data_IF_979539255985
#
_entry.id   IF_979539255985
#
_cell.length_a   1.000
_cell.length_b   1.000
_cell.length_c   1.000
_cell.angle_alpha   90.00
_cell.angle_beta   90.00
_cell.angle_gamma   90.00
#
_symmetry.space_group_name_H-M   'P 1'
#
loop_
_entity.id
_entity.type
_entity.pdbx_description
1 polymer ?
#
# COMPACT_ATOMS: atom_id res chain seq x y z
N UNK A 1 36.24 30.70 -30.01
CA UNK A 1 36.36 29.33 -29.33
C UNK A 1 35.12 29.67 -28.26
N UNK A 2 34.10 28.27 -28.33
CA UNK A 2 33.17 29.03 -27.03
C UNK A 2 32.81 27.44 -27.05
N UNK A 3 33.11 27.22 -25.92
CA UNK A 3 33.25 26.18 -24.56
C UNK A 3 32.12 26.36 -24.15
N UNK A 4 31.39 24.81 -24.31
CA UNK A 4 30.10 24.34 -24.40
C UNK A 4 30.40 23.77 -22.97
N UNK A 5 29.65 24.54 -22.02
CA UNK A 5 29.21 23.79 -20.42
C UNK A 5 28.22 23.08 -20.70
N UNK A 6 28.65 21.69 -20.83
CA UNK A 6 28.35 20.48 -20.29
C UNK A 6 27.30 20.58 -19.49
N UNK A 7 25.99 20.42 -19.45
CA UNK A 7 25.16 20.48 -18.15
C UNK A 7 24.74 19.26 -17.53
N UNK A 8 25.15 18.91 -16.84
CA UNK A 8 25.45 17.77 -16.16
C UNK A 8 24.06 17.57 -15.35
N UNK A 9 23.13 16.75 -15.97
CA UNK A 9 21.59 16.31 -15.47
C UNK A 9 21.38 16.27 -13.62
N UNK A 10 20.94 16.88 -13.37
CA UNK A 10 20.79 17.14 -11.86
C UNK A 10 20.08 15.29 -11.65
N UNK A 11 20.19 14.08 -11.29
CA UNK A 11 19.70 12.86 -11.16
C UNK A 11 18.14 13.54 -10.73
N UNK A 12 17.07 12.97 -11.87
CA UNK A 12 15.47 13.35 -11.35
C UNK A 12 15.46 12.33 -10.41
N UNK A 13 14.93 12.36 -9.39
CA UNK A 13 14.49 11.83 -7.86
C UNK A 13 13.29 10.81 -8.82
N UNK A 14 13.56 9.88 -8.13
CA UNK A 14 12.42 8.57 -8.10
C UNK A 14 11.04 9.21 -8.08
N UNK A 15 10.53 8.89 -8.87
CA UNK A 15 8.93 8.75 -9.04
C UNK A 15 8.05 8.67 -7.64
N UNK A 16 7.36 9.00 -6.64
CA UNK A 16 6.85 8.63 -5.32
C UNK A 16 5.46 7.51 -5.77
N UNK A 17 5.64 6.52 -4.90
CA UNK A 17 4.72 5.47 -5.67
C UNK A 17 4.35 4.66 -3.96
N UNK A 18 3.50 4.16 -3.75
CA UNK A 18 2.66 3.25 -2.97
C UNK A 18 2.79 2.00 -3.41
N UNK A 19 3.62 0.83 -3.08
CA UNK A 19 2.76 -0.40 -3.37
C UNK A 19 1.62 -0.90 -2.77
N UNK A 20 0.70 -1.09 -3.33
CA UNK A 20 -0.96 -1.53 -3.19
C UNK A 20 -1.44 -3.14 -2.91
N UNK A 21 -0.39 -4.11 -3.94
CA UNK A 21 -0.67 -5.28 -4.17
C UNK A 21 0.69 -5.87 -4.37
N UNK A 22 1.42 -7.01 -3.78
CA UNK A 22 2.37 -7.95 -4.20
C UNK A 22 1.86 -9.06 -4.19
N UNK A 23 2.42 -9.97 -5.36
CA UNK A 23 2.56 -11.38 -5.43
C UNK A 23 3.48 -12.21 -6.04
N UNK A 24 4.43 -12.89 -5.42
CA UNK A 24 5.34 -13.50 -6.09
C UNK A 24 4.51 -15.01 -6.12
N UNK A 25 4.74 -15.59 -7.40
CA UNK A 25 4.91 -16.97 -8.09
C UNK A 25 5.78 -17.77 -7.52
N UNK A 26 5.85 -19.10 -8.22
CA UNK A 26 6.59 -20.06 -7.47
C UNK A 26 7.93 -20.05 -8.02
N UNK A 27 8.04 -19.89 -8.97
CA UNK A 27 10.11 -19.65 -9.43
C UNK A 27 10.07 -18.31 -10.84
N UNK A 28 9.18 -18.14 -11.46
CA UNK A 28 9.66 -17.50 -12.67
C UNK A 28 8.63 -16.26 -13.29
N UNK A 29 7.61 -15.35 -12.05
CA UNK A 29 6.51 -15.07 -11.89
C UNK A 29 6.27 -14.38 -10.80
N UNK A 30 6.97 -12.53 -10.76
CA UNK A 30 6.10 -12.08 -9.96
C UNK A 30 5.09 -10.75 -10.47
N UNK A 31 4.18 -10.16 -9.34
CA UNK A 31 3.59 -9.11 -10.36
C UNK A 31 3.00 -8.49 -9.17
N UNK A 32 2.79 -6.95 -9.25
CA UNK A 32 3.26 -6.04 -8.52
C UNK A 32 2.14 -5.11 -8.45
N UNK A 33 1.56 -4.34 -8.12
CA UNK A 33 0.17 -3.34 -8.37
C UNK A 33 0.94 -2.45 -7.14
N UNK A 34 1.58 -0.71 -8.21
CA UNK A 34 1.26 0.04 -6.98
C UNK A 34 0.64 1.51 -7.69
N UNK A 35 0.45 2.08 -6.72
CA UNK A 35 -0.25 3.47 -6.87
C UNK A 35 0.59 4.74 -6.88
N UNK A 36 0.66 5.16 -8.07
CA UNK A 36 1.99 6.60 -8.29
C UNK A 36 1.07 7.62 -8.74
N UNK A 37 0.52 8.75 -7.90
CA UNK A 37 -0.01 9.68 -7.25
C UNK A 37 -1.26 9.36 -7.24
N UNK A 38 -1.99 9.85 -8.49
CA UNK A 38 -3.35 9.30 -8.74
C UNK A 38 -3.75 7.93 -9.64
N UNK A 39 -2.35 7.63 -9.83
CA UNK A 39 -2.68 6.70 -11.23
C UNK A 39 -1.87 4.80 -10.80
N UNK A 40 -3.08 4.30 -11.05
CA UNK A 40 -2.41 2.74 -10.54
C UNK A 40 -1.45 2.01 -11.63
N UNK A 41 -1.08 1.25 -11.45
CA UNK A 41 0.01 0.55 -12.39
C UNK A 41 0.15 -1.01 -11.77
N UNK A 42 -0.63 -2.01 -12.88
CA UNK A 42 -0.14 -3.11 -12.31
C UNK A 42 1.30 -3.74 -13.47
N UNK A 43 2.43 -4.03 -12.58
CA UNK A 43 3.39 -4.33 -13.09
C UNK A 43 3.73 -5.98 -13.05
N UNK A 44 3.93 -6.60 -14.89
CA UNK A 44 4.16 -8.01 -14.24
C UNK A 44 6.03 -7.95 -14.77
N UNK A 45 6.40 -9.27 -13.82
CA UNK A 45 7.45 -9.87 -14.22
C UNK A 45 7.46 -11.39 -14.91
N UNK A 46 8.04 -11.56 -15.77
CA UNK A 46 8.50 -12.69 -15.83
C UNK A 46 10.12 -13.60 -16.51
N UNK A 47 10.36 -14.37 -16.02
CA UNK A 47 12.00 -15.00 -16.18
C UNK A 47 11.96 -14.78 -17.98
N UNK A 48 11.31 -15.47 -18.75
CA UNK A 48 11.06 -15.44 -19.83
C UNK A 48 11.03 -14.43 -20.74
N UNK A 49 10.49 -13.29 -20.02
CA UNK A 49 10.97 -11.87 -21.34
C UNK A 49 12.72 -11.61 -20.96
N UNK A 50 13.24 -11.78 -20.16
CA UNK A 50 14.43 -11.30 -19.72
C UNK A 50 15.67 -12.22 -20.64
N UNK A 51 14.95 -13.32 -21.47
CA UNK A 51 15.85 -14.65 -21.82
C UNK A 51 17.08 -13.89 -22.80
N UNK A 52 16.68 -12.71 -23.73
CA UNK A 52 18.18 -11.94 -24.15
C UNK A 52 19.26 -11.34 -23.32
N UNK A 53 19.13 -11.19 -21.97
CA UNK A 53 20.23 -10.94 -21.40
C UNK A 53 19.87 -11.99 -20.06
N UNK A 54 21.12 -13.02 -20.07
CA UNK A 54 21.19 -13.81 -18.46
C UNK A 54 21.54 -13.38 -17.40
N UNK A 55 22.20 -12.06 -17.41
CA UNK A 55 22.57 -11.14 -16.12
C UNK A 55 20.98 -11.26 -16.02
N UNK A 56 20.39 -10.21 -16.13
CA UNK A 56 19.38 -9.65 -15.80
C UNK A 56 18.58 -10.86 -15.09
N UNK A 57 18.52 -11.85 -15.72
CA UNK A 57 17.68 -12.92 -15.77
C UNK A 57 17.95 -13.77 -14.58
N UNK A 58 19.04 -13.69 -14.50
CA UNK A 58 19.66 -14.65 -12.96
C UNK A 58 19.77 -13.58 -11.98
N UNK A 59 19.65 -12.01 -12.28
CA UNK A 59 19.08 -10.97 -10.87
C UNK A 59 18.07 -11.26 -10.49
N UNK A 60 17.11 -11.74 -11.45
CA UNK A 60 15.37 -11.69 -11.06
C UNK A 60 15.24 -13.04 -10.50
N UNK A 61 16.38 -14.09 -10.76
CA UNK A 61 15.84 -15.52 -10.19
C UNK A 61 16.54 -15.31 -8.71
N UNK A 62 17.63 -14.64 -8.50
CA UNK A 62 17.81 -14.60 -7.21
C UNK A 62 17.10 -14.22 -6.24
N UNK A 63 16.84 -12.77 -6.82
CA UNK A 63 15.36 -11.83 -5.41
C UNK A 63 13.77 -12.61 -5.59
N UNK A 64 13.42 -13.77 -6.39
CA UNK A 64 12.73 -14.23 -6.12
C UNK A 64 12.85 -15.31 -5.08
N UNK A 65 14.13 -16.23 -5.03
CA UNK A 65 14.30 -17.15 -4.33
C UNK A 65 14.90 -16.75 -2.94
N UNK A 66 15.37 -15.46 -3.18
CA UNK A 66 15.88 -14.83 -1.46
C UNK A 66 14.20 -14.58 -0.89
N UNK A 67 13.51 -14.28 -1.27
CA UNK A 67 11.81 -13.84 -1.32
C UNK A 67 11.28 -15.61 -0.99
N UNK A 68 11.47 -16.08 -1.35
CA UNK A 68 11.02 -17.47 -1.56
C UNK A 68 11.56 -18.20 -0.16
N UNK A 69 12.98 -17.73 0.44
CA UNK A 69 13.25 -18.31 1.49
C UNK A 69 12.93 -17.13 2.69
N UNK A 70 12.37 -16.14 2.31
CA UNK A 70 11.86 -16.19 4.07
C UNK A 70 10.66 -16.72 4.86
N UNK A 71 11.24 -17.07 5.73
CA UNK A 71 10.35 -17.95 6.59
C UNK A 71 9.28 -16.92 7.12
N UNK A 72 8.20 -17.46 7.41
CA UNK A 72 6.94 -17.15 7.21
C UNK A 72 6.72 -16.38 9.03
N UNK A 73 7.60 -17.11 9.51
CA UNK A 73 7.31 -16.86 10.90
C UNK A 73 8.69 -15.44 11.31
N UNK A 74 9.73 -14.88 10.64
CA UNK A 74 10.76 -14.47 10.52
C UNK A 74 10.71 -12.85 10.42
N UNK A 75 9.69 -11.84 10.61
CA UNK A 75 9.36 -10.77 10.37
C UNK A 75 10.77 -10.19 11.22
N UNK A 76 11.24 -10.59 11.89
CA UNK A 76 12.27 -9.78 12.38
C UNK A 76 12.96 -8.87 11.59
N UNK A 77 12.92 -7.54 11.81
CA UNK A 77 13.30 -6.33 10.97
C UNK A 77 15.43 -6.40 11.29
N UNK A 78 15.72 -6.86 10.50
CA UNK A 78 17.56 -7.08 10.64
C UNK A 78 18.42 -6.00 10.59
N UNK A 79 18.80 -4.73 10.98
CA UNK A 79 19.50 -3.93 10.81
C UNK A 79 20.52 -4.04 9.98
N UNK A 80 20.37 -3.28 8.53
CA UNK A 80 21.99 -3.52 8.15
C UNK A 80 21.23 -4.62 7.02
N UNK A 81 21.01 -5.54 6.95
CA UNK A 81 20.07 -6.65 5.91
C UNK A 81 18.78 -6.03 4.82
N UNK A 82 19.56 -6.03 3.65
CA UNK A 82 18.08 -5.34 2.95
C UNK A 82 16.77 -6.30 3.00
N UNK A 83 15.64 -6.00 3.10
CA UNK A 83 14.48 -6.79 2.85
C UNK A 83 14.40 -7.23 1.52
N UNK A 84 14.03 -8.81 1.39
CA UNK A 84 14.00 -9.16 0.31
C UNK A 84 12.77 -8.71 -0.78
N UNK A 85 11.80 -8.44 0.52
CA UNK A 85 10.35 -7.65 0.04
C UNK A 85 10.71 -6.02 -0.78
N UNK A 86 11.49 -5.64 0.03
CA UNK A 86 11.77 -4.29 -0.64
C UNK A 86 12.36 -4.08 -1.54
N UNK A 87 13.35 -4.96 -1.99
CA UNK A 87 14.67 -4.80 -2.83
C UNK A 87 13.97 -5.66 -3.85
N UNK A 88 13.08 -6.49 -3.81
CA UNK A 88 12.17 -7.27 -5.22
C UNK A 88 11.39 -6.03 -5.64
N UNK A 89 10.34 -5.29 -4.79
CA UNK A 89 9.36 -4.67 -5.06
C UNK A 89 10.25 -3.17 -5.53
N UNK A 90 11.81 -2.37 -5.18
CA UNK A 90 12.37 -1.48 -5.94
C UNK A 90 12.66 -1.82 -7.36
N UNK A 91 12.99 -3.03 -7.39
CA UNK A 91 13.81 -3.54 -8.38
C UNK A 91 12.77 -3.62 -9.62
N UNK A 92 11.14 -4.32 -9.24
CA UNK A 92 10.16 -4.06 -10.42
C UNK A 92 9.96 -2.16 -10.77
N UNK A 93 10.05 -1.83 -9.43
CA UNK A 93 9.49 -0.61 -9.41
C UNK A 93 10.64 0.47 -10.74
N UNK A 94 11.59 0.30 -10.65
CA UNK A 94 12.85 0.68 -10.82
C UNK A 94 12.66 0.69 -12.57
N UNK A 95 12.28 -0.70 -13.01
CA UNK A 95 12.45 -0.61 -14.55
C UNK A 95 11.20 0.09 -15.07
N UNK A 96 9.86 1.04 -14.54
CA UNK A 96 9.03 1.41 -14.61
C UNK A 96 9.19 2.92 -14.38
N UNK A 97 10.05 3.41 -13.51
CA UNK A 97 10.22 4.90 -13.26
C UNK A 97 10.39 5.53 -14.47
N UNK A 98 10.22 5.32 -16.10
CA UNK A 98 10.27 5.99 -17.19
C UNK A 98 8.25 6.31 -17.33
N UNK A 99 7.66 5.05 -17.46
CA UNK A 99 6.83 5.12 -17.58
C UNK A 99 5.84 5.98 -15.96
N UNK A 100 5.90 5.60 -14.46
CA UNK A 100 5.15 6.52 -13.79
C UNK A 100 5.56 8.07 -14.32
N UNK A 101 6.77 8.33 -14.69
CA UNK A 101 6.63 10.34 -14.78
C UNK A 101 6.04 10.42 -16.23
N UNK A 102 5.99 9.43 -16.66
CA UNK A 102 5.11 10.11 -18.17
C UNK A 102 3.69 9.85 -18.35
N UNK A 103 3.35 8.53 -17.94
CA UNK A 103 2.01 8.69 -17.25
C UNK A 103 1.03 8.87 -15.96
N UNK A 104 2.10 8.91 -14.97
CA UNK A 104 0.94 9.79 -13.87
C UNK A 104 2.13 10.70 -13.79
N UNK A 105 1.79 11.99 -14.65
CA UNK A 105 2.36 13.34 -13.62
C UNK A 105 1.89 13.98 -12.61
N UNK A 106 2.94 14.74 -12.01
CA UNK A 106 2.69 15.30 -10.62
C UNK A 106 1.52 15.97 -10.59
N UNK A 107 0.27 15.38 -10.18
CA UNK A 107 -0.78 16.27 -9.49
C UNK A 107 -0.53 18.30 -9.12
N UNK A 108 -1.31 18.96 -10.56
CA UNK A 108 -0.59 20.45 -10.09
C UNK A 108 -1.84 21.11 -9.03
N UNK A 109 -2.39 20.43 -8.33
CA UNK A 109 -3.68 20.68 -6.97
C UNK A 109 -4.01 19.36 -6.33
N UNK A 110 -4.52 20.13 -4.70
CA UNK A 110 -4.45 18.64 -4.07
C UNK A 110 -5.77 18.07 -4.41
N UNK A 111 -5.99 17.22 -3.85
CA UNK A 111 -7.63 16.39 -4.73
C UNK A 111 -7.74 15.28 -3.87
N UNK A 112 -9.06 15.29 -2.84
CA UNK A 112 -9.84 14.57 -2.34
C UNK A 112 -10.25 13.26 -3.46
N UNK A 113 -9.91 12.31 -3.20
CA UNK A 113 -10.85 11.11 -3.87
C UNK A 113 -11.69 10.58 -2.94
N UNK A 114 -12.52 9.85 -3.67
CA UNK A 114 -13.35 8.52 -2.49
C UNK A 114 -12.57 7.27 -2.64
N UNK A 115 -12.87 6.59 -1.50
CA UNK A 115 -12.72 4.98 -1.56
C UNK A 115 -12.97 4.20 -2.73
N UNK A 116 -14.29 4.64 -3.54
CA UNK A 116 -14.50 4.16 -4.51
C UNK A 116 -13.64 4.37 -5.82
N UNK A 117 -13.28 6.15 -6.01
CA UNK A 117 -12.52 6.04 -6.98
C UNK A 117 -10.88 5.69 -7.15
N UNK A 118 -10.50 5.44 -5.45
CA UNK A 118 -9.20 5.00 -5.60
C UNK A 118 -8.97 3.37 -5.91
N UNK A 119 -9.69 2.23 -5.91
CA UNK A 119 -10.22 0.95 -5.89
C UNK A 119 -10.44 0.53 -7.21
N UNK A 120 -11.78 1.48 -8.00
CA UNK A 120 -11.75 1.70 -9.32
C UNK A 120 -11.15 2.27 -10.15
N UNK A 121 -10.05 2.81 -9.89
CA UNK A 121 -8.80 3.67 -10.81
C UNK A 121 -8.56 2.52 -11.71
N UNK A 122 -8.58 2.97 -13.31
CA UNK A 122 -8.02 2.57 -14.27
C UNK A 122 -6.48 1.71 -14.18
N UNK A 123 -6.19 0.80 -14.57
CA UNK A 123 -4.87 -0.09 -14.11
C UNK A 123 -4.20 0.43 -15.55
N UNK A 124 -3.07 0.68 -15.66
CA UNK A 124 -1.86 0.71 -16.86
C UNK A 124 -0.88 -0.29 -16.49
N UNK A 125 -1.29 -1.82 -17.38
CA UNK A 125 -0.57 -2.67 -17.31
C UNK A 125 0.73 -2.63 -17.78
N UNK A 126 1.76 -2.93 -17.03
CA UNK A 126 3.32 -2.60 -17.49
C UNK A 126 4.20 -4.05 -17.30
N UNK A 127 4.45 -4.84 -18.08
CA UNK A 127 5.12 -5.67 -18.48
C UNK A 127 7.22 -5.68 -18.53
N UNK A 128 7.41 -5.93 -17.17
CA UNK A 128 9.07 -6.01 -17.53
C UNK A 128 9.37 -6.71 -18.87
N UNK A 129 10.44 -6.13 -19.35
CA UNK A 129 11.34 -7.14 -20.40
C UNK A 129 12.66 -5.85 -20.69
N UNK A 130 13.36 -6.74 -21.34
CA UNK A 130 14.89 -6.34 -21.44
C UNK A 130 15.10 -5.64 -23.23
N UNK A 131 15.56 -4.39 -22.83
CA UNK A 131 15.70 -3.67 -24.02
C UNK A 131 17.09 -3.10 -24.41
N UNK A 132 18.17 -3.54 -25.22
CA UNK A 132 19.14 -2.93 -25.16
C UNK A 132 20.25 -3.62 -24.04
N UNK A 133 20.15 -4.60 -23.25
CA UNK A 133 20.74 -5.16 -21.78
C UNK A 133 19.96 -4.71 -21.01
N UNK A 134 19.60 -3.45 -21.37
CA UNK A 134 18.89 -2.77 -20.12
C UNK A 134 17.34 -3.51 -19.75
N UNK A 135 17.60 -3.36 -17.95
CA UNK A 135 16.19 -3.55 -17.48
C UNK A 135 14.65 -2.84 -18.02
N UNK A 136 13.61 -2.48 -18.69
CA UNK A 136 12.83 -1.81 -18.91
C UNK A 136 11.45 -1.92 -18.08
N UNK A 137 10.21 -1.47 -19.01
CA UNK A 137 8.68 -1.92 -19.22
C UNK A 137 7.89 -1.83 -20.38
N UNK A 138 7.32 -2.53 -21.02
CA UNK A 138 6.41 -1.98 -21.76
C UNK A 138 5.31 -1.93 -21.23
N UNK A 139 4.42 -1.10 -22.16
CA UNK A 139 2.89 -1.53 -22.01
C UNK A 139 2.12 -2.67 -22.54
N UNK A 140 1.28 -3.39 -22.01
CA UNK A 140 0.60 -4.24 -22.06
C UNK A 140 -0.89 -4.42 -22.04
N UNK A 141 -1.55 -5.58 -22.92
CA UNK A 141 -2.99 -5.45 -22.56
C UNK A 141 -3.29 -6.76 -21.65
N UNK A 142 -3.36 -6.90 -20.14
CA UNK A 142 -3.99 -7.13 -19.51
C UNK A 142 -5.44 -6.86 -19.05
N UNK A 143 -6.12 -8.13 -18.61
CA UNK A 143 -7.69 -7.79 -17.66
C UNK A 143 -7.38 -6.93 -16.55
N UNK A 144 -7.37 -5.56 -16.01
CA UNK A 144 -7.40 -5.08 -14.57
C UNK A 144 -7.88 -5.76 -13.54
N UNK A 145 -7.00 -6.45 -13.07
CA UNK A 145 -7.60 -6.88 -11.57
C UNK A 145 -8.75 -6.07 -11.12
N UNK A 146 -9.74 -6.80 -10.21
CA UNK A 146 -10.06 -5.99 -8.98
C UNK A 146 -10.16 -6.03 -7.97
N UNK A 147 -9.21 -4.97 -7.84
CA UNK A 147 -8.85 -4.38 -6.02
C UNK A 147 -9.41 -4.15 -5.23
N UNK A 148 -10.82 -4.12 -5.06
CA UNK A 148 -11.70 -3.58 -4.50
C UNK A 148 -12.08 -4.89 -3.84
N UNK A 149 -11.77 -5.01 -2.24
CA UNK A 149 -11.68 -5.83 -1.01
C UNK A 149 -13.09 -5.91 -1.33
N UNK A 150 -14.25 -7.50 -0.93
CA UNK A 150 -15.56 -8.09 -1.00
C UNK A 150 -15.09 -9.04 -0.32
N UNK A 151 -16.01 -9.11 1.05
CA UNK A 151 -16.42 -10.09 1.76
C UNK A 151 -17.72 -10.12 2.09
N UNK A 152 -18.83 -11.06 1.92
CA UNK A 152 -19.72 -11.77 2.42
C UNK A 152 -19.59 -11.92 4.23
N UNK A 153 -20.00 -11.20 5.06
CA UNK A 153 -20.45 -11.45 6.15
C UNK A 153 -21.48 -12.36 6.30
N UNK A 154 -21.09 -13.62 7.42
CA UNK A 154 -22.64 -14.78 7.54
C UNK A 154 -23.63 -13.75 8.27
N UNK A 155 -24.93 -14.58 8.12
CA UNK A 155 -26.10 -13.98 8.57
C UNK A 155 -26.28 -13.79 9.81
N UNK A 156 -25.20 -14.61 10.60
CA UNK A 156 -25.42 -14.61 11.82
C UNK A 156 -24.78 -13.30 12.78
N UNK A 157 -24.33 -12.76 12.05
CA UNK A 157 -23.44 -11.35 12.46
C UNK A 157 -24.83 -9.59 12.09
N UNK A 158 -25.88 -9.80 11.46
CA UNK A 158 -27.28 -9.12 10.73
C UNK A 158 -27.71 -8.66 12.30
N UNK A 159 -27.84 -9.60 13.36
CA UNK A 159 -28.03 -8.81 14.44
C UNK A 159 -27.77 -8.39 15.57
N UNK A 160 -26.49 -8.48 15.05
CA UNK A 160 -25.46 -7.88 16.08
C UNK A 160 -24.86 -6.61 15.68
N UNK A 161 -25.17 -6.67 13.86
CA UNK A 161 -24.61 -5.78 13.12
C UNK A 161 -25.40 -4.17 12.88
N UNK A 162 -26.81 -4.48 13.38
CA UNK A 162 -28.43 -3.95 12.62
C UNK A 162 -28.49 -2.33 13.13
N UNK A 163 -27.69 -2.06 13.90
CA UNK A 163 -27.02 -0.46 14.47
C UNK A 163 -26.05 0.35 13.82
N UNK A 164 -24.85 -0.47 13.10
CA UNK A 164 -24.21 -0.26 12.43
C UNK A 164 -24.28 0.11 11.08
N UNK A 165 -23.78 1.40 11.06
CA UNK A 165 -24.54 2.21 9.58
C UNK A 165 -23.48 1.97 8.25
N UNK A 166 -24.31 1.39 7.70
CA UNK A 166 -23.29 0.83 6.13
C UNK A 166 -23.23 1.91 5.25
N UNK A 167 -22.09 2.52 4.82
CA UNK A 167 -21.98 3.15 3.70
C UNK A 167 -21.63 2.94 2.36
N UNK A 168 -21.60 3.78 1.27
CA UNK A 168 -21.05 3.22 -0.02
C UNK A 168 -19.45 3.93 0.36
N UNK A 169 -18.76 3.65 -0.85
CA UNK A 169 -17.38 3.59 -0.94
C UNK A 169 -17.17 4.65 -1.20
N UNK A 170 -18.39 5.91 -2.27
CA UNK A 170 -18.03 6.91 -2.78
C UNK A 170 -18.27 7.92 -1.63
N UNK A 171 -18.53 7.54 -0.25
CA UNK A 171 -18.99 8.22 1.39
C UNK A 171 -17.83 8.65 1.68
N UNK A 172 -16.58 7.43 1.56
CA UNK A 172 -15.98 7.66 2.35
C UNK A 172 -14.51 8.20 1.48
N UNK A 173 -14.15 9.15 2.05
CA UNK A 173 -13.18 10.24 1.57
C UNK A 173 -11.48 9.93 1.95
N UNK A 174 -10.79 10.08 1.23
CA UNK A 174 -9.02 9.96 1.42
C UNK A 174 -8.62 11.20 1.53
N UNK A 175 -8.03 11.94 2.47
CA UNK A 175 -7.50 12.89 2.68
C UNK A 175 -6.05 12.72 1.83
N UNK A 176 -6.06 14.24 1.21
CA UNK A 176 -4.51 14.72 0.66
C UNK A 176 -3.40 14.62 1.37
N UNK A 177 -2.60 13.60 0.90
CA UNK A 177 -1.15 13.73 1.71
C UNK A 177 0.28 15.09 1.33
N UNK A 178 0.01 16.37 2.03
CA UNK A 178 0.76 17.46 1.21
C UNK A 178 2.03 16.83 1.80
N UNK A 179 3.05 15.63 2.07
CA UNK A 179 4.11 15.65 2.30
C UNK A 179 4.80 14.72 1.37
N UNK A 180 3.61 13.71 0.63
CA UNK A 180 4.02 12.43 -0.78
C UNK A 180 2.85 13.51 -1.76
N UNK A 181 2.30 14.85 -1.41
CA UNK A 181 1.55 14.92 -2.67
C UNK A 181 0.70 14.08 -3.68
N UNK A 182 -0.06 13.49 -2.99
CA UNK A 182 -0.80 12.63 -3.10
C UNK A 182 -2.35 12.49 -2.48
N UNK A 183 -3.12 11.66 -2.72
CA UNK A 183 -4.57 10.83 -1.65
C UNK A 183 -4.02 9.70 -1.15
N UNK A 184 -3.96 10.07 0.37
CA UNK A 184 -3.42 8.90 1.42
C UNK A 184 -3.55 7.44 1.05
N UNK A 185 -3.07 6.52 1.65
CA UNK A 185 -4.07 5.03 1.41
C UNK A 185 -4.80 5.30 2.18
N UNK A 186 -5.78 3.99 1.99
CA UNK A 186 -6.79 4.05 2.66
C UNK A 186 -7.19 3.86 4.05
N UNK A 187 -5.98 3.39 4.82
CA UNK A 187 -6.38 3.02 5.97
C UNK A 187 -6.76 4.61 6.90
N UNK A 188 -6.67 6.18 6.43
CA UNK A 188 -7.20 6.77 7.21
C UNK A 188 -8.18 7.68 6.17
N UNK A 189 -9.45 7.93 6.64
CA UNK A 189 -10.07 8.11 5.97
C UNK A 189 -11.48 9.32 6.41
N UNK A 190 -11.93 9.79 5.74
CA UNK A 190 -12.74 10.96 6.17
C UNK A 190 -14.15 10.99 6.12
N UNK A 191 -15.10 11.00 6.52
CA UNK A 191 -16.18 9.87 6.83
C UNK A 191 -17.22 11.20 6.85
N UNK A 192 -18.67 11.66 6.07
CA UNK A 192 -19.87 12.68 6.44
C UNK A 192 -19.17 13.65 6.20
N UNK A 193 -20.40 14.63 6.51
CA UNK A 193 -20.42 16.03 5.78
C UNK A 193 -19.23 16.71 6.91
N UNK A 194 -19.08 16.93 7.80
CA UNK A 194 -18.17 17.22 8.92
C UNK A 194 -16.59 16.59 8.80
N UNK A 195 -15.90 15.50 8.05
CA UNK A 195 -15.20 14.59 7.81
C UNK A 195 -14.57 14.47 9.07
N UNK A 196 -15.32 13.17 9.62
CA UNK A 196 -14.78 12.58 10.37
C UNK A 196 -13.72 11.89 10.42
N UNK A 197 -12.40 11.74 10.67
CA UNK A 197 -11.32 10.78 10.99
C UNK A 197 -12.12 9.30 11.48
N UNK A 198 -12.00 8.44 10.59
CA UNK A 198 -11.76 7.02 10.71
C UNK A 198 -10.76 6.05 10.01
N UNK A 199 -10.56 5.36 10.90
CA UNK A 199 -9.51 4.02 10.30
C UNK A 199 -10.00 2.67 9.33
N UNK A 200 -9.94 2.92 7.93
CA UNK A 200 -10.95 2.29 7.50
C UNK A 200 -9.75 0.92 7.26
N UNK A 201 -10.04 -0.91 7.44
CA UNK A 201 -9.57 -1.60 7.59
C UNK A 201 -10.15 -2.52 6.09
N UNK A 202 -9.59 -3.12 5.04
CA UNK A 202 -10.13 -3.79 4.01
C UNK A 202 -10.68 -5.10 4.39
N UNK A 203 -11.79 -5.53 4.08
CA UNK A 203 -12.16 -6.96 4.30
C UNK A 203 -12.07 -7.48 3.08
N UNK A 204 -10.71 -8.55 3.04
CA UNK A 204 -10.44 -9.26 2.25
C UNK A 204 -10.95 -10.99 2.32
N UNK A 205 -11.37 -11.64 1.18
CA UNK A 205 -12.02 -12.76 1.43
C UNK A 205 -11.13 -14.07 1.93
N UNK A 206 -9.72 -14.11 1.61
CA UNK A 206 -8.75 -14.93 2.32
C UNK A 206 -8.77 -14.75 3.64
N UNK A 207 -8.66 -13.52 4.02
CA UNK A 207 -8.99 -13.30 5.66
C UNK A 207 -10.44 -13.28 6.15
N UNK A 208 -11.19 -13.88 5.99
CA UNK A 208 -12.49 -13.43 5.89
C UNK A 208 -12.64 -13.83 7.56
N UNK A 209 -12.28 -15.42 7.88
CA UNK A 209 -12.27 -15.68 9.41
C UNK A 209 -11.89 -14.89 10.20
N UNK A 210 -10.46 -14.20 9.81
CA UNK A 210 -9.94 -13.12 10.88
C UNK A 210 -10.65 -11.60 10.98
N UNK A 211 -11.18 -11.38 9.79
CA UNK A 211 -12.49 -10.28 9.56
C UNK A 211 -13.29 -10.23 10.30
N UNK A 212 -14.20 -11.88 10.79
CA UNK A 212 -15.28 -11.52 11.03
C UNK A 212 -15.20 -11.70 12.40
N UNK A 213 -14.17 -12.72 13.33
CA UNK A 213 -14.11 -12.79 14.57
C UNK A 213 -13.56 -11.51 15.43
N UNK A 214 -12.51 -10.33 14.52
CA UNK A 214 -12.43 -9.02 14.69
C UNK A 214 -13.36 -8.41 14.86
N UNK A 215 -14.70 -7.84 14.11
CA UNK A 215 -15.88 -7.60 13.87
C UNK A 215 -16.45 -8.45 15.17
N UNK A 216 -17.13 -9.76 15.30
CA UNK A 216 -17.61 -9.80 16.34
C UNK A 216 -17.25 -9.82 18.21
N UNK A 217 -16.14 -9.57 17.72
CA UNK A 217 -15.05 -9.06 19.26
C UNK A 217 -15.34 -7.49 19.67
N UNK A 218 -15.15 -6.91 18.40
CA UNK A 218 -15.47 -5.38 18.87
C UNK A 218 -16.90 -5.25 19.09
N UNK A 219 -17.96 -5.53 18.00
CA UNK A 219 -19.39 -5.70 18.65
C UNK A 219 -19.55 -5.89 19.72
N UNK A 220 -19.61 -7.13 20.35
CA UNK A 220 -19.19 -7.66 21.44
C UNK A 220 -18.88 -6.72 22.63
N UNK A 221 -17.62 -5.83 22.63
CA UNK A 221 -16.94 -5.24 23.46
C UNK A 221 -18.14 -3.64 23.71
N UNK A 222 -18.35 -3.29 22.41
CA UNK A 222 -19.54 -2.24 22.26
C UNK A 222 -20.79 -2.73 23.02
N UNK A 223 -21.07 -3.59 23.22
CA UNK A 223 -22.78 -3.74 23.78
C UNK A 223 -23.00 -4.36 24.90
N UNK A 224 -21.57 -4.86 25.89
CA UNK A 224 -21.36 -4.78 27.31
C UNK A 224 -20.43 -3.43 27.63
N UNK A 225 -20.82 -2.53 27.10
CA UNK A 225 -20.76 -1.22 27.08
C UNK A 225 -18.97 -0.62 28.00
N UNK A 226 -18.00 -1.82 27.42
CA UNK A 226 -17.04 -1.56 27.75
C UNK A 226 -15.70 -0.73 27.20
N UNK A 227 -16.44 -0.20 25.89
CA UNK A 227 -15.53 0.56 24.79
C UNK A 227 -14.74 1.99 25.62
N UNK A 228 -15.68 2.33 26.74
CA UNK A 228 -14.92 3.50 27.38
C UNK A 228 -14.14 3.06 28.63
N UNK A 229 -14.37 2.00 28.97
CA UNK A 229 -13.60 0.91 30.53
C UNK A 229 -12.14 0.80 29.73
N UNK A 230 -12.29 -0.11 28.33
CA UNK A 230 -11.07 -0.52 28.26
C UNK A 230 -10.60 0.13 26.47
N UNK A 231 -9.50 0.50 26.77
CA UNK A 231 -9.08 1.39 25.29
C UNK A 231 -8.72 0.08 23.93
N UNK A 232 -10.18 0.16 23.42
CA UNK A 232 -10.59 -0.33 22.02
C UNK A 232 -10.72 0.35 21.57
N UNK A 233 -10.64 0.18 19.58
CA UNK A 233 -11.48 0.58 18.75
C UNK A 233 -13.03 0.67 19.01
N UNK A 234 -13.77 1.82 18.22
CA UNK A 234 -15.12 1.48 17.83
C UNK A 234 -15.59 0.98 16.46
N UNK A 235 -16.22 0.19 16.07
CA UNK A 235 -17.12 0.21 14.84
C UNK A 235 -17.53 1.11 14.94
N UNK A 236 -17.37 2.17 13.64
CA UNK A 236 -18.28 3.46 12.90
C UNK A 236 -19.66 2.90 12.17
N UNK A 237 -18.40 2.15 11.34
CA UNK A 237 -19.21 1.95 10.22
C UNK A 237 -19.04 0.65 9.55
N UNK A 238 -19.80 -0.18 8.13
CA UNK A 238 -19.57 -0.88 7.08
C UNK A 238 -19.54 -0.01 6.18
N UNK A 239 -18.61 -0.60 5.34
CA UNK A 239 -18.56 -0.21 3.94
C UNK A 239 -18.91 -1.28 2.99
N UNK A 240 -19.68 -1.20 2.38
CA UNK A 240 -20.47 -1.74 1.10
C UNK A 240 -20.74 -1.84 -0.22
N UNK A 241 -20.26 -2.44 -0.94
CA UNK A 241 -20.63 -2.15 -2.89
C UNK A 241 -21.74 -1.97 -3.15
N UNK A 242 -22.86 -2.27 -2.31
CA UNK A 242 -24.26 -2.04 -3.03
C UNK A 242 -24.76 -2.89 -2.83
N UNK A 243 -24.96 -3.80 -2.11
CA UNK A 243 -26.03 -4.83 -1.94
C UNK A 243 -26.13 -5.63 -0.88
N UNK A 244 -27.23 -4.58 0.03
CA UNK A 244 -27.94 -4.51 1.03
C UNK A 244 -28.31 -5.76 1.39
N UNK A 245 -28.95 -6.53 0.84
CA UNK A 245 -29.35 -8.50 0.90
C UNK A 245 -28.46 -8.86 0.98
N UNK A 246 -27.16 -8.95 0.59
CA UNK A 246 -26.16 -9.74 0.82
C UNK A 246 -25.23 -9.65 1.57
N UNK A 247 -24.88 -8.61 2.95
CA UNK A 247 -23.65 -8.25 3.60
C UNK A 247 -22.55 -8.39 3.00
N UNK A 248 -22.28 -8.20 1.30
CA UNK A 248 -21.18 -7.67 1.14
C UNK A 248 -20.36 -6.96 1.53
N UNK A 249 -19.39 -6.59 2.35
CA UNK A 249 -18.54 -5.73 2.59
C UNK A 249 -17.44 -5.32 1.70
N UNK A 250 -16.77 -4.01 1.33
CA UNK A 250 -15.42 -3.89 1.08
C UNK A 250 -14.38 -3.40 2.74
N UNK A 251 -15.13 -3.38 3.74
CA UNK A 251 -14.38 -2.93 4.56
C UNK A 251 -15.02 -2.63 6.03
N UNK A 252 -14.32 -2.05 6.86
CA UNK A 252 -15.12 -1.94 8.20
C UNK A 252 -14.38 -0.60 8.61
N UNK A 253 -14.90 0.59 9.09
CA UNK A 253 -14.79 1.86 9.61
C UNK A 253 -14.88 1.64 11.08
N UNK A 254 -13.62 1.77 11.91
CA UNK A 254 -12.99 2.06 12.99
C UNK A 254 -12.45 2.90 13.88
N UNK A 255 -12.35 3.13 14.95
CA UNK A 255 -11.86 4.71 15.48
C UNK A 255 -10.63 4.83 15.15
N UNK A 256 -10.03 5.99 14.33
CA UNK A 256 -8.64 6.24 14.14
C UNK A 256 -8.04 6.46 15.61
N UNK A 257 -6.91 5.72 16.06
CA UNK A 257 -6.68 6.35 16.64
C UNK A 257 -5.06 6.80 16.31
N UNK A 258 -5.09 8.04 16.39
CA UNK A 258 -3.96 8.89 16.04
C UNK A 258 -2.37 8.67 17.13
N UNK A 259 -1.58 8.10 16.37
CA UNK A 259 -0.57 7.52 16.95
C UNK A 259 0.15 9.25 17.04
N UNK A 260 0.03 9.50 18.53
CA UNK A 260 1.46 10.97 18.63
C UNK A 260 2.54 10.21 19.04
N UNK A 261 3.49 10.34 17.90
CA UNK A 261 5.06 10.58 18.48
C UNK A 261 5.66 11.86 19.23
N UNK A 262 5.08 11.84 20.46
CA UNK A 262 6.23 13.06 21.26
C UNK A 262 6.50 12.25 22.49
N UNK A 263 7.66 11.79 21.84
CA UNK A 263 8.78 11.76 22.91
C UNK A 263 9.89 13.07 22.54
N UNK A 264 9.53 14.21 23.37
CA UNK A 264 10.16 14.77 23.09
C UNK A 264 11.11 14.39 24.24
N UNK A 265 12.28 13.81 23.44
CA UNK A 265 13.71 14.33 24.35
C UNK A 265 14.43 15.62 23.95
N UNK A 266 14.14 16.48 24.71
CA UNK A 266 14.47 17.87 25.12
C UNK A 266 14.63 17.83 26.12
N UNK A 267 15.94 17.52 26.41
CA UNK A 267 16.81 17.91 27.65
C UNK A 267 18.42 17.08 27.91
N UNK A 268 19.32 17.72 27.17
CA UNK A 268 20.74 18.54 26.82
C UNK A 268 21.35 18.67 25.94
N UNK A 269 21.29 19.99 25.37
CA UNK A 269 22.57 20.98 25.09
C UNK A 269 23.79 20.52 25.77
N UNK A 270 24.36 19.90 25.17
CA UNK A 270 25.96 20.12 25.11
C UNK A 270 26.50 20.07 23.66
N UNK A 271 27.43 20.76 23.60
CA UNK A 271 28.18 21.31 21.90
C UNK A 271 29.02 20.52 21.68
N UNK A 272 28.89 19.60 20.07
CA UNK A 272 29.95 19.07 19.72
C UNK A 272 29.73 19.27 18.18
N UNK A 273 29.97 19.90 16.93
CA UNK A 273 30.28 19.77 15.86
C UNK A 273 29.78 18.58 14.93
N UNK A 274 29.55 19.59 13.57
CA UNK A 274 29.18 19.21 12.13
C UNK A 274 29.59 17.65 11.48
N UNK A 275 28.58 17.39 10.81
CA UNK A 275 28.89 15.62 9.98
C UNK A 275 27.86 14.86 10.68
N UNK A 276 26.85 15.13 10.55
CA UNK A 276 25.33 14.42 9.95
C UNK A 276 24.19 14.35 9.30
N UNK A 277 24.09 14.52 8.02
CA UNK A 277 22.83 15.13 7.33
C UNK A 277 22.20 13.63 6.44
N UNK A 278 22.33 12.70 6.73
CA UNK A 278 22.41 11.07 5.94
C UNK A 278 21.19 10.14 6.46
N UNK A 279 21.05 10.15 8.11
CA UNK A 279 20.24 9.11 8.67
C UNK A 279 18.93 9.61 8.84
N UNK A 280 18.42 11.17 8.82
CA UNK A 280 17.26 11.27 8.92
C UNK A 280 15.94 11.32 8.15
N UNK A 281 16.23 10.65 6.79
CA UNK A 281 15.19 9.89 5.85
C UNK A 281 14.75 8.61 5.44
N UNK A 282 15.62 7.76 6.24
CA UNK A 282 15.30 6.79 6.22
C UNK A 282 14.09 6.41 7.47
N UNK A 283 14.16 6.98 8.50
CA UNK A 283 13.28 6.72 9.34
C UNK A 283 11.99 6.85 9.32
N UNK A 284 11.39 7.98 8.70
CA UNK A 284 9.85 7.69 8.32
C UNK A 284 9.62 7.01 6.65
N UNK A 285 9.96 6.29 6.58
CA UNK A 285 9.62 4.85 5.72
C UNK A 285 9.66 4.01 6.11
N UNK A 286 9.36 3.20 7.85
CA UNK A 286 9.79 2.72 8.46
C UNK A 286 8.32 1.82 8.81
N UNK A 287 7.07 3.51 9.50
CA UNK A 287 5.89 2.83 10.02
C UNK A 287 5.27 2.25 8.70
N UNK A 288 5.40 2.42 7.68
CA UNK A 288 4.76 2.32 6.55
C UNK A 288 4.12 0.57 6.08
N UNK A 289 5.21 0.03 6.82
CA UNK A 289 5.64 -1.64 6.10
C UNK A 289 5.08 -2.47 7.56
N UNK A 290 4.81 -1.89 8.88
CA UNK A 290 4.86 -2.63 10.02
C UNK A 290 3.28 -3.15 10.10
N UNK A 291 2.28 -2.21 9.89
CA UNK A 291 1.04 -2.38 9.92
C UNK A 291 0.08 -2.75 8.45
N UNK A 292 0.69 -3.69 7.45
CA UNK A 292 0.50 -4.27 6.62
C UNK A 292 -0.08 -5.74 6.80
N UNK A 293 -1.54 -5.61 5.94
CA UNK A 293 -2.34 -6.94 5.85
C UNK A 293 -1.90 -8.07 4.92
N UNK A 294 -0.78 -7.27 3.91
CA UNK A 294 -0.35 -8.69 2.62
C UNK A 294 0.56 -9.16 3.31
N UNK A 295 1.51 -9.04 4.49
CA UNK A 295 2.38 -10.15 4.69
C UNK A 295 1.51 -11.82 5.12
N UNK A 296 0.59 -11.82 4.27
CA UNK A 296 -0.35 -13.28 4.73
C UNK A 296 -0.94 -13.60 4.00
N UNK A 297 -0.08 -12.62 2.42
CA UNK A 297 -0.30 -13.26 0.73
C UNK A 297 0.90 -14.23 0.18
N UNK A 298 1.91 -14.17 0.93
CA UNK A 298 3.17 -15.21 0.35
C UNK A 298 2.46 -16.67 0.61
N UNK A 299 2.65 -17.41 -0.61
CA UNK A 299 2.46 -18.68 -0.63
C UNK A 299 1.76 -19.54 -0.72
N UNK A 300 0.98 -19.91 -1.70
CA UNK A 300 -0.33 -20.90 -2.03
C UNK A 300 0.36 -21.72 -3.08
#
# INVERSE_FOLDING_TARGET
MTSNESSEATPHPDPPYDIVNFWCGDKDKTEMTVMCYDRRFDILALAKNMEECPAIKREFCGLIKDLLSMDNDDFQFKPGQPDPMEEMCYWMAKACFAHFRTLAPRPTEPRIITLEEYYTTPAIHLTITVNDGKLTAIQSSHKPDDLMPRTRLSLSYTAMSASVPLLEPSKVKLPWDSEHERPLRPSRVLVGNEGKEQFFKPAYRELLKHSEREIKTLLRLHQLGLNDKIRVPKIHGFVSSGNKSNMEICGILITYIKFRLYLNCEENRDERTEDDNSIYSSLNKNESFLAQPWLAQTLN
#
